data_IF_653344675225
#
_entry.id   IF_653344675225
#
_cell.length_a   1.000
_cell.length_b   1.000
_cell.length_c   1.000
_cell.angle_alpha   90.00
_cell.angle_beta   90.00
_cell.angle_gamma   90.00
#
_symmetry.space_group_name_H-M   'P 1'
#
loop_
_entity.id
_entity.type
_entity.pdbx_description
1 polymer ?
#
# COMPACT_ATOMS: atom_id res chain seq x y z
N UNK A 1 -27.96 23.17 -17.60
CA UNK A 1 -28.10 24.21 -16.82
C UNK A 1 -27.93 23.67 -15.32
N UNK A 2 -26.99 24.11 -14.60
CA UNK A 2 -26.90 23.43 -13.46
C UNK A 2 -28.21 24.09 -12.51
N UNK A 3 -28.70 23.61 -11.66
CA UNK A 3 -29.82 24.24 -10.75
C UNK A 3 -29.35 23.46 -9.24
N UNK A 4 -28.67 23.97 -8.32
CA UNK A 4 -28.81 23.74 -6.95
C UNK A 4 -28.82 22.18 -6.22
N UNK A 5 -28.00 21.52 -6.63
CA UNK A 5 -27.16 20.85 -5.59
C UNK A 5 -28.33 19.10 -5.61
N UNK A 6 -28.66 19.00 -5.85
CA UNK A 6 -29.59 17.68 -5.92
C UNK A 6 -29.97 16.72 -7.34
N UNK A 7 -28.59 15.60 -7.12
CA UNK A 7 -29.01 14.74 -8.08
C UNK A 7 -30.01 14.06 -7.80
N UNK A 8 -31.27 14.77 -8.60
CA UNK A 8 -32.67 13.55 -8.27
C UNK A 8 -32.64 12.21 -9.34
N UNK A 9 -31.84 11.77 -9.60
CA UNK A 9 -31.40 11.04 -10.41
C UNK A 9 -30.28 9.66 -10.19
N UNK A 10 -29.32 10.33 -9.33
CA UNK A 10 -28.30 9.39 -8.49
C UNK A 10 -28.90 8.47 -7.23
N UNK A 11 -30.09 8.15 -6.96
CA UNK A 11 -31.02 7.56 -6.06
C UNK A 11 -31.86 6.28 -6.74
N UNK A 12 -32.71 6.03 -7.76
CA UNK A 12 -33.27 5.20 -8.18
C UNK A 12 -32.56 3.89 -8.11
N UNK A 13 -31.22 4.11 -8.71
CA UNK A 13 -30.33 2.83 -9.06
C UNK A 13 -29.85 2.38 -7.92
N UNK A 14 -29.14 3.07 -6.34
CA UNK A 14 -28.84 2.60 -5.70
C UNK A 14 -30.36 2.20 -4.53
N UNK A 15 -31.23 2.93 -4.58
CA UNK A 15 -32.54 2.12 -4.20
C UNK A 15 -32.88 0.55 -5.09
N UNK A 16 -32.51 0.60 -6.40
CA UNK A 16 -32.48 -0.65 -7.09
C UNK A 16 -31.96 -1.63 -6.48
N UNK A 17 -30.17 -1.08 -6.37
CA UNK A 17 -29.70 -1.88 -5.86
C UNK A 17 -29.53 -2.51 -4.79
N UNK A 18 -29.86 -2.00 -3.75
CA UNK A 18 -30.26 -2.29 -1.93
C UNK A 18 -31.37 -2.76 -1.95
N UNK A 19 -32.60 -2.52 -2.45
CA UNK A 19 -33.64 -3.21 -2.28
C UNK A 19 -34.49 -4.39 -3.12
N UNK A 20 -33.71 -4.48 -4.79
CA UNK A 20 -34.16 -5.30 -5.63
C UNK A 20 -32.64 -6.53 -6.31
N UNK A 21 -31.70 -5.84 -5.96
CA UNK A 21 -30.17 -6.36 -6.39
C UNK A 21 -29.76 -7.54 -4.97
N UNK A 22 -29.68 -6.56 -4.39
CA UNK A 22 -28.43 -6.81 -2.89
C UNK A 22 -29.76 -8.49 -2.47
N UNK A 23 -31.18 -8.37 -2.10
CA UNK A 23 -31.69 -9.68 -2.04
C UNK A 23 -31.72 -10.71 -2.66
N UNK A 24 -31.15 -10.70 -4.08
CA UNK A 24 -31.02 -11.66 -5.36
C UNK A 24 -30.24 -12.33 -5.64
N UNK A 25 -29.18 -11.46 -4.71
CA UNK A 25 -27.88 -12.00 -4.64
C UNK A 25 -27.80 -13.03 -3.59
N UNK A 26 -26.96 -14.14 -4.18
CA UNK A 26 -26.39 -14.95 -3.20
C UNK A 26 -26.10 -15.51 -2.30
N UNK A 27 -26.55 -14.97 -0.69
CA UNK A 27 -25.92 -14.54 0.19
C UNK A 27 -24.18 -15.46 0.75
N UNK A 28 -23.20 -14.33 0.67
CA UNK A 28 -22.10 -15.63 1.11
C UNK A 28 -21.64 -16.02 2.13
N UNK A 29 -21.32 -17.45 2.25
CA UNK A 29 -21.17 -18.46 3.37
C UNK A 29 -20.54 -17.20 4.24
N UNK A 30 -20.89 -17.49 5.35
CA UNK A 30 -19.56 -16.31 6.59
C UNK A 30 -19.05 -17.62 6.84
N UNK A 31 -17.51 -17.21 6.54
CA UNK A 31 -16.45 -18.40 6.97
C UNK A 31 -15.97 -17.27 7.97
N UNK A 32 -15.83 -18.21 9.39
CA UNK A 32 -14.75 -17.55 10.24
C UNK A 32 -13.45 -17.64 10.02
N UNK A 33 -12.96 -17.47 8.47
CA UNK A 33 -11.25 -17.94 8.29
C UNK A 33 -10.56 -16.80 7.89
N UNK A 34 -11.76 -15.95 7.49
CA UNK A 34 -11.23 -14.80 7.06
C UNK A 34 -11.70 -13.47 8.39
N UNK A 35 -10.66 -12.55 8.52
CA UNK A 35 -10.62 -11.30 9.19
C UNK A 35 -10.38 -10.41 8.78
N UNK A 36 -11.37 -9.23 8.18
CA UNK A 36 -11.15 -7.60 8.06
C UNK A 36 -10.69 -6.85 8.94
N UNK A 37 -9.83 -6.03 8.68
CA UNK A 37 -8.95 -5.03 9.39
C UNK A 37 -8.64 -3.70 8.45
N UNK A 38 -10.24 -3.25 9.52
CA UNK A 38 -10.04 -1.53 8.72
C UNK A 38 -9.16 -0.63 9.61
N UNK A 39 -9.14 0.48 8.41
CA UNK A 39 -8.31 1.95 9.22
C UNK A 39 -9.05 2.89 9.38
N UNK A 40 -9.67 3.67 10.50
CA UNK A 40 -11.10 4.46 10.39
C UNK A 40 -9.84 5.36 11.56
N UNK A 41 -10.86 6.61 11.38
CA UNK A 41 -10.22 7.95 11.96
C UNK A 41 -9.87 7.63 13.59
N UNK A 42 -11.17 6.55 14.05
CA UNK A 42 -10.66 6.18 15.60
C UNK A 42 -9.21 5.30 15.69
N UNK A 43 -9.17 4.73 14.83
CA UNK A 43 -7.57 3.98 14.41
C UNK A 43 -6.52 5.09 14.45
N UNK A 44 -6.27 5.47 13.49
CA UNK A 44 -5.48 6.79 13.29
C UNK A 44 -5.36 8.10 14.87
N UNK A 45 -6.51 8.15 15.26
CA UNK A 45 -6.48 8.83 16.55
C UNK A 45 -5.61 7.86 17.73
N UNK A 46 -6.20 6.93 17.86
CA UNK A 46 -5.29 5.98 18.74
C UNK A 46 -3.90 5.49 18.07
N UNK A 47 -3.38 5.62 16.83
CA UNK A 47 -2.09 5.43 16.46
C UNK A 47 -1.22 7.20 16.87
N UNK A 48 -2.04 7.93 16.55
CA UNK A 48 -1.44 9.28 16.86
C UNK A 48 -0.70 9.90 15.23
N UNK A 49 -1.14 9.08 14.45
CA UNK A 49 -1.16 9.20 12.96
C UNK A 49 -1.94 9.53 12.37
N UNK A 50 -1.60 10.25 10.97
CA UNK A 50 -2.27 11.00 9.55
C UNK A 50 -2.66 9.74 8.61
N UNK A 51 -3.45 9.44 7.75
CA UNK A 51 -3.69 8.51 6.60
C UNK A 51 -2.54 9.84 5.46
N UNK A 52 -1.63 8.73 4.75
CA UNK A 52 -1.86 7.24 5.14
C UNK A 52 -0.76 6.54 5.82
N UNK A 53 -1.09 5.55 7.21
CA UNK A 53 -0.31 4.82 8.05
C UNK A 53 1.52 4.75 7.37
N UNK A 54 2.22 5.45 8.44
CA UNK A 54 3.59 4.94 8.11
C UNK A 54 4.19 3.69 7.96
N UNK A 55 4.82 3.57 7.15
CA UNK A 55 5.46 2.05 6.55
C UNK A 55 5.96 1.81 8.13
N UNK A 56 6.35 2.14 8.84
CA UNK A 56 7.08 1.47 10.36
C UNK A 56 5.97 1.02 11.13
N UNK A 57 4.51 1.63 10.58
CA UNK A 57 3.41 1.10 11.41
C UNK A 57 2.90 -0.54 11.00
N UNK A 58 2.90 -0.15 9.13
CA UNK A 58 2.66 -1.52 8.59
C UNK A 58 3.69 -3.03 8.78
N UNK A 59 4.66 -2.04 9.00
CA UNK A 59 5.83 -3.85 9.44
C UNK A 59 5.61 -4.27 10.63
N UNK A 60 5.03 -3.26 11.76
CA UNK A 60 4.66 -3.86 13.32
C UNK A 60 3.78 -4.75 12.93
N UNK A 61 2.85 -4.09 12.26
CA UNK A 61 1.14 -4.62 12.06
C UNK A 61 1.18 -6.42 11.36
N UNK A 62 2.17 -6.46 10.77
CA UNK A 62 3.10 -7.40 9.71
C UNK A 62 3.35 -8.67 10.78
N UNK A 63 4.60 -7.74 11.64
CA UNK A 63 5.55 -8.88 12.61
C UNK A 63 4.55 -9.48 14.21
N UNK A 64 3.44 -8.37 14.64
CA UNK A 64 2.24 -8.77 15.43
C UNK A 64 1.30 -10.10 14.78
N UNK A 65 0.91 -9.75 13.13
CA UNK A 65 -0.05 -10.46 12.61
C UNK A 65 0.98 -11.82 12.55
N UNK A 66 2.05 -11.55 11.96
CA UNK A 66 2.75 -13.28 11.84
C UNK A 66 2.83 -14.48 13.14
N UNK A 67 2.39 -13.65 14.45
CA UNK A 67 2.56 -14.30 15.43
C UNK A 67 1.48 -15.09 15.36
N UNK A 68 0.38 -14.56 15.40
CA UNK A 68 -1.00 -15.37 14.71
C UNK A 68 -1.17 -15.98 13.75
N UNK A 69 -0.15 -16.47 13.34
CA UNK A 69 0.14 -17.58 12.06
C UNK A 69 -1.17 -17.34 11.57
N UNK A 70 -1.37 -16.55 10.30
CA UNK A 70 -2.70 -16.62 9.13
C UNK A 70 -1.80 -17.27 7.93
N UNK A 71 -2.77 -17.88 7.72
CA UNK A 71 -2.88 -18.25 6.39
C UNK A 71 -2.14 -17.64 4.72
N UNK A 72 -3.03 -16.07 5.10
CA UNK A 72 -2.11 -15.70 3.72
C UNK A 72 -2.74 -13.71 4.90
N UNK A 73 -1.87 -12.97 4.33
CA UNK A 73 -2.39 -11.62 4.28
C UNK A 73 -2.16 -10.79 3.36
N UNK A 74 -3.61 -10.07 2.74
CA UNK A 74 -3.43 -9.30 1.95
C UNK A 74 -3.70 -7.50 1.95
N UNK A 75 -3.31 -6.82 1.88
CA UNK A 75 -2.93 -5.64 2.15
C UNK A 75 -3.44 -4.85 0.53
N UNK A 76 -4.50 -3.85 1.31
CA UNK A 76 -5.74 -3.20 0.55
C UNK A 76 -4.63 -1.71 -0.36
N UNK A 77 -3.71 -1.64 0.16
CA UNK A 77 -2.92 -0.54 -0.43
C UNK A 77 -1.49 -0.84 -1.16
N UNK A 78 -1.68 0.44 -2.27
CA UNK A 78 -0.66 0.30 -3.13
C UNK A 78 0.62 1.62 -2.43
N UNK A 79 1.65 0.75 -1.70
CA UNK A 79 2.73 1.76 -2.02
C UNK A 79 3.82 1.76 -3.05
N UNK A 80 3.28 2.60 -3.73
CA UNK A 80 3.70 3.00 -5.32
C UNK A 80 5.00 4.60 -4.93
N UNK A 81 5.03 4.61 -4.08
CA UNK A 81 6.22 5.73 -3.34
C UNK A 81 6.86 6.23 -2.22
N UNK A 82 7.92 5.88 -2.14
CA UNK A 82 9.00 5.93 -1.10
C UNK A 82 8.27 6.49 0.43
N UNK A 83 8.97 5.72 1.45
CA UNK A 83 8.01 6.90 2.55
C UNK A 83 8.30 8.45 2.29
N UNK A 84 7.85 8.85 3.49
CA UNK A 84 8.48 10.07 3.44
C UNK A 84 9.89 10.28 4.21
N UNK A 85 10.65 10.89 3.26
CA UNK A 85 12.34 10.63 3.48
C UNK A 85 12.64 11.85 4.57
N UNK A 86 11.86 12.76 5.02
CA UNK A 86 12.07 14.01 5.43
C UNK A 86 13.22 13.66 6.58
N UNK A 87 13.39 12.82 7.62
CA UNK A 87 14.44 12.72 8.40
C UNK A 87 15.60 11.84 7.49
N UNK A 88 15.72 11.25 6.56
CA UNK A 88 16.49 11.01 6.18
C UNK A 88 17.51 12.14 5.25
N UNK A 89 16.55 12.71 4.37
CA UNK A 89 17.20 14.09 3.69
C UNK A 89 17.84 14.98 4.53
N UNK A 90 17.28 15.37 6.24
CA UNK A 90 17.94 16.01 7.22
C UNK A 90 19.19 15.43 7.82
N UNK A 91 19.15 14.04 7.91
CA UNK A 91 20.21 13.60 8.42
C UNK A 91 21.60 13.60 7.31
N UNK A 92 21.08 13.20 6.36
CA UNK A 92 22.18 13.30 4.68
C UNK A 92 22.65 14.56 4.98
N UNK A 93 22.03 15.54 5.14
CA UNK A 93 22.07 17.34 4.56
C UNK A 93 22.95 17.12 6.18
N UNK A 94 22.80 16.72 7.07
CA UNK A 94 24.07 17.04 8.15
C UNK A 94 25.09 16.26 8.22
N UNK A 95 25.14 15.26 7.29
CA UNK A 95 26.38 14.03 7.37
C UNK A 95 27.02 15.17 6.14
N UNK A 96 26.71 16.00 4.94
CA UNK A 96 26.93 16.61 4.01
C UNK A 96 27.77 17.53 4.59
N UNK A 97 26.91 18.71 5.53
CA UNK A 97 27.79 19.75 6.06
C UNK A 97 28.87 19.31 7.34
N UNK A 98 28.59 18.46 7.68
CA UNK A 98 29.92 17.64 8.65
C UNK A 98 31.11 17.53 7.74
N UNK A 99 30.78 16.75 6.58
CA UNK A 99 32.13 16.48 6.40
C UNK A 99 32.43 17.77 4.68
N UNK A 100 31.52 18.75 4.63
CA UNK A 100 32.59 20.27 3.82
C UNK A 100 32.94 20.87 5.08
N UNK A 101 32.46 20.93 6.38
CA UNK A 101 33.01 21.87 7.31
C UNK A 101 34.28 21.69 7.74
N UNK A 102 35.42 20.36 7.45
CA UNK A 102 36.68 19.80 7.56
C UNK A 102 36.19 18.96 8.74
N UNK A 103 35.13 19.29 9.74
CA UNK A 103 34.79 17.89 10.89
C UNK A 103 34.96 16.36 10.87
N UNK A 104 34.44 16.23 9.11
CA UNK A 104 34.24 14.75 9.06
C UNK A 104 36.32 14.10 8.99
N UNK A 105 36.97 15.02 8.85
CA UNK A 105 38.00 14.71 8.79
C UNK A 105 38.87 14.22 10.18
N UNK A 106 38.41 14.69 11.12
CA UNK A 106 38.05 14.44 12.45
C UNK A 106 37.67 13.15 12.70
N UNK A 107 38.43 12.25 13.90
CA UNK A 107 37.70 10.97 14.40
C UNK A 107 36.42 11.63 15.40
N UNK A 108 35.60 12.80 15.93
CA UNK A 108 34.92 12.24 16.39
C UNK A 108 34.06 12.95 15.35
N UNK A 109 34.11 13.41 14.27
CA UNK A 109 33.17 13.69 13.22
C UNK A 109 33.00 12.31 12.04
N UNK A 110 34.11 11.65 12.30
CA UNK A 110 34.10 10.12 11.54
C UNK A 110 32.59 9.35 12.22
N UNK A 111 33.22 9.06 13.42
CA UNK A 111 32.34 8.69 14.37
C UNK A 111 30.88 8.86 14.17
N UNK A 112 30.57 10.62 14.58
CA UNK A 112 29.58 10.90 14.48
C UNK A 112 28.29 10.71 12.88
N UNK A 113 29.51 10.61 11.90
CA UNK A 113 28.90 10.08 10.53
C UNK A 113 28.51 8.73 10.49
N UNK A 114 28.94 8.08 10.96
CA UNK A 114 29.09 6.77 11.23
C UNK A 114 27.55 6.42 12.04
N UNK A 115 27.19 6.75 12.90
CA UNK A 115 26.24 7.46 13.52
C UNK A 115 24.80 7.52 13.19
N UNK A 116 25.14 8.65 12.73
CA UNK A 116 23.84 9.12 11.58
C UNK A 116 23.60 8.35 10.60
N UNK A 117 24.39 7.46 10.15
CA UNK A 117 24.22 6.68 8.86
C UNK A 117 23.76 5.22 9.28
N UNK A 118 24.33 5.29 10.85
CA UNK A 118 23.57 3.56 11.48
C UNK A 118 21.75 4.20 11.92
N UNK A 119 21.59 4.88 12.74
CA UNK A 119 20.15 5.46 12.99
C UNK A 119 19.64 5.89 12.13
N UNK A 120 20.26 6.35 10.36
CA UNK A 120 19.36 6.64 8.90
C UNK A 120 18.80 5.23 8.52
N UNK A 121 19.73 3.93 8.63
CA UNK A 121 19.59 2.48 8.25
C UNK A 121 18.62 1.82 9.43
N UNK A 122 18.61 1.64 10.37
CA UNK A 122 18.09 1.52 11.51
C UNK A 122 16.29 2.02 11.61
N UNK A 123 16.32 3.07 10.99
CA UNK A 123 15.33 4.15 10.84
C UNK A 123 14.47 3.96 9.66
N UNK A 124 14.82 3.40 8.71
CA UNK A 124 14.54 3.22 7.02
C UNK A 124 13.07 2.70 7.34
N UNK A 125 11.84 2.93 6.97
CA UNK A 125 10.26 2.55 6.99
C UNK A 125 10.47 1.87 6.18
N UNK A 126 10.72 1.64 4.75
CA UNK A 126 10.90 0.93 3.65
C UNK A 126 11.60 -0.21 3.66
N UNK A 127 12.71 -0.27 4.31
CA UNK A 127 13.10 -1.72 4.69
C UNK A 127 12.53 -2.37 5.75
N UNK A 128 12.35 -1.48 6.38
CA UNK A 128 11.42 -2.14 7.64
C UNK A 128 10.43 -2.93 7.57
N UNK A 129 9.46 -2.20 6.07
CA UNK A 129 8.39 -3.14 6.05
C UNK A 129 9.00 -4.18 4.54
N UNK A 130 9.59 -3.91 3.85
CA UNK A 130 9.84 -4.99 3.12
C UNK A 130 10.42 -6.23 3.66
N UNK A 131 11.58 -6.20 4.90
CA UNK A 131 11.99 -7.28 5.82
C UNK A 131 10.81 -7.82 6.28
N UNK A 132 9.48 -6.91 7.15
CA UNK A 132 8.81 -8.00 7.71
C UNK A 132 7.70 -8.69 6.52
N UNK A 133 7.34 -7.91 5.42
CA UNK A 133 6.53 -8.53 4.61
C UNK A 133 7.24 -10.33 4.07
N UNK A 134 8.96 -10.17 4.14
CA UNK A 134 9.72 -10.93 3.38
C UNK A 134 9.51 -12.46 4.86
N UNK A 135 9.72 -11.71 6.11
CA UNK A 135 9.79 -12.63 7.16
C UNK A 135 8.63 -13.14 7.67
N UNK A 136 6.97 -12.78 6.84
CA UNK A 136 5.93 -13.34 6.90
C UNK A 136 5.70 -13.92 5.64
N UNK A 137 6.15 -14.28 4.54
CA UNK A 137 6.10 -15.43 3.67
C UNK A 137 4.56 -15.33 2.74
N UNK A 138 4.14 -14.53 3.36
CA UNK A 138 2.70 -15.24 2.94
C UNK A 138 1.40 -13.95 2.64
N UNK A 139 2.33 -12.64 2.54
CA UNK A 139 1.96 -11.10 2.28
C UNK A 139 1.68 -11.09 1.16
N UNK A 140 0.48 -10.80 0.12
CA UNK A 140 -0.30 -10.48 -1.12
C UNK A 140 -0.71 -8.83 -0.73
N UNK A 141 0.19 -7.96 -1.95
CA UNK A 141 0.11 -6.44 -2.12
C UNK A 141 -0.62 -6.30 -3.14
N UNK A 142 -1.54 -5.09 -2.52
CA UNK A 142 -2.36 -4.52 -3.80
C UNK A 142 -1.32 -3.60 -5.36
N UNK A 143 -1.99 -4.28 -6.41
CA UNK A 143 -1.73 -3.44 -7.59
C UNK A 143 -3.19 -2.96 -8.15
N UNK A 144 -3.11 -1.63 -8.81
CA UNK A 144 -3.89 -0.96 -9.42
C UNK A 144 -3.68 -1.03 -10.99
N UNK A 145 -4.82 -1.34 -11.88
CA UNK A 145 -4.97 -1.46 -13.51
C UNK A 145 -5.64 -0.05 -14.21
N UNK A 146 -4.40 0.45 -14.56
CA UNK A 146 -5.14 1.83 -14.87
C UNK A 146 -5.18 1.81 -17.05
N UNK A 147 -5.83 3.39 -17.31
CA UNK A 147 -5.73 3.46 -18.75
C UNK A 147 -4.80 4.73 -19.35
N UNK A 148 -4.12 5.17 -17.83
CA UNK A 148 -3.34 6.06 -18.15
C UNK A 148 -1.91 5.58 -18.51
N UNK A 149 -0.75 5.87 -19.73
CA UNK A 149 0.20 5.78 -20.71
C UNK A 149 0.90 5.67 -19.55
N UNK A 150 0.97 6.34 -17.92
CA UNK A 150 2.14 6.19 -16.62
C UNK A 150 2.70 5.51 -16.47
N UNK A 151 3.71 5.19 -16.51
CA UNK A 151 4.77 4.37 -16.16
C UNK A 151 4.61 2.73 -16.67
N UNK A 152 6.52 2.48 -16.50
CA UNK A 152 6.37 0.86 -17.57
C UNK A 152 6.15 0.10 -16.37
N UNK A 153 5.11 -1.20 -16.58
CA UNK A 153 4.76 -2.02 -16.39
C UNK A 153 5.35 -2.91 -15.39
N UNK A 154 5.94 -2.46 -14.40
CA UNK A 154 7.15 -3.20 -13.20
C UNK A 154 7.27 -4.96 -13.91
N UNK A 155 8.14 -5.50 -14.83
CA UNK A 155 7.86 -6.80 -14.96
C UNK A 155 7.06 -7.78 -14.10
N UNK A 156 6.34 -8.64 -15.08
CA UNK A 156 5.39 -9.41 -14.38
C UNK A 156 6.30 -10.58 -13.30
N UNK A 157 5.63 -10.26 -12.37
CA UNK A 157 5.99 -11.57 -11.18
C UNK A 157 5.84 -12.45 -11.39
N UNK A 158 7.52 -13.02 -11.53
CA UNK A 158 7.19 -14.91 -11.08
C UNK A 158 6.28 -15.08 -9.86
N UNK A 159 5.44 -16.19 -10.09
CA UNK A 159 4.37 -16.63 -9.28
C UNK A 159 3.37 -15.92 -9.11
N UNK A 160 2.61 -15.29 -9.92
CA UNK A 160 1.40 -15.05 -10.03
C UNK A 160 0.25 -16.48 -10.41
N UNK A 161 -0.60 -16.40 -8.90
CA UNK A 161 -1.81 -17.16 -9.28
C UNK A 161 -2.36 -17.58 -10.65
N UNK A 162 -2.78 -18.54 -10.94
CA UNK A 162 -3.23 -18.88 -12.18
C UNK A 162 -4.23 -18.40 -12.38
N UNK A 163 -4.89 -17.53 -12.88
CA UNK A 163 -6.28 -17.33 -13.28
C UNK A 163 -7.13 -17.98 -12.77
N UNK A 164 -8.61 -17.89 -12.41
CA UNK A 164 -9.14 -18.46 -12.21
C UNK A 164 -10.25 -18.10 -13.85
N UNK A 165 -10.38 -19.52 -14.42
CA UNK A 165 -11.10 -19.08 -15.78
C UNK A 165 -12.58 -18.56 -15.59
N UNK A 166 -12.78 -17.56 -16.44
CA UNK A 166 -13.98 -17.68 -16.04
C UNK A 166 -14.58 -16.57 -16.96
N UNK A 167 -15.47 -17.38 -18.04
CA UNK A 167 -15.78 -16.86 -19.55
C UNK A 167 -16.31 -15.45 -19.24
N UNK A 168 -15.11 -14.65 -19.82
CA UNK A 168 -15.61 -13.01 -19.98
C UNK A 168 -16.09 -12.76 -21.15
N UNK A 169 -16.23 -12.84 -21.69
CA UNK A 169 -16.27 -12.72 -23.36
C UNK A 169 -17.42 -11.48 -23.25
N UNK A 170 -16.85 -10.15 -23.22
CA UNK A 170 -17.45 -8.44 -23.42
C UNK A 170 -17.33 -7.94 -21.91
N UNK A 171 -17.39 -8.82 -20.91
CA UNK A 171 -16.58 -7.60 -19.54
C UNK A 171 -15.37 -8.03 -18.77
N UNK A 172 -14.22 -8.00 -19.86
CA UNK A 172 -12.90 -8.07 -19.57
C UNK A 172 -12.68 -6.04 -19.26
N UNK A 173 -12.45 -5.55 -18.36
CA UNK A 173 -12.06 -4.35 -18.40
C UNK A 173 -10.36 -4.25 -18.70
N UNK A 174 -9.69 -3.53 -19.72
CA UNK A 174 -9.23 -3.60 -20.44
C UNK A 174 -8.61 -2.64 -19.71
N UNK A 175 -7.13 -2.32 -19.69
CA UNK A 175 -6.00 -1.43 -18.92
C UNK A 175 -4.78 -1.56 -19.76
N UNK A 176 -4.03 -0.15 -19.37
CA UNK A 176 -2.99 0.12 -20.42
C UNK A 176 -1.69 0.02 -19.67
N UNK A 177 -1.88 0.28 -18.42
CA UNK A 177 -0.84 0.10 -17.84
C UNK A 177 -0.94 -0.49 -16.18
N UNK A 178 0.15 -0.80 -15.36
CA UNK A 178 0.00 -1.18 -13.99
C UNK A 178 0.66 -0.59 -12.85
N UNK A 179 -0.12 0.08 -11.87
CA UNK A 179 0.51 0.62 -10.46
C UNK A 179 0.57 -0.49 -10.17
N UNK A 180 1.70 -0.68 -9.49
CA UNK A 180 2.57 -1.77 -8.54
C UNK A 180 3.31 -1.12 -6.98
N UNK A 181 3.58 -1.49 -6.12
CA UNK A 181 4.25 -1.74 -5.49
C UNK A 181 5.73 -1.34 -5.67
N UNK A 182 6.41 -0.27 -4.70
CA UNK A 182 7.87 -0.45 -4.50
C UNK A 182 8.72 -1.28 -4.77
N UNK A 183 9.44 -1.85 -5.92
CA UNK A 183 10.75 -3.38 -6.19
C UNK A 183 10.45 -3.82 -4.61
N UNK A 184 11.43 -3.14 -3.89
CA UNK A 184 11.67 -4.16 -2.58
C UNK A 184 10.54 -4.48 -2.57
N UNK A 185 9.74 -4.19 -1.43
CA UNK A 185 8.50 -4.88 -1.25
C UNK A 185 7.95 -5.56 -2.47
N UNK A 186 7.93 -5.36 -3.22
CA UNK A 186 6.97 -6.78 -4.63
C UNK A 186 8.13 -7.60 -4.29
N UNK A 187 9.38 -7.85 -4.42
CA UNK A 187 10.35 -8.40 -4.38
C UNK A 187 10.11 -9.60 -2.79
N UNK A 188 9.66 -8.75 -1.92
CA UNK A 188 9.57 -9.69 -0.75
C UNK A 188 7.99 -10.05 -0.45
N UNK A 189 7.11 -9.80 -1.21
CA UNK A 189 6.01 -9.86 -1.18
C UNK A 189 5.74 -11.65 -2.05
N UNK A 190 4.88 -12.57 -1.50
CA UNK A 190 4.49 -13.68 -2.28
C UNK A 190 3.81 -13.40 -3.79
N UNK A 191 3.47 -12.14 -3.82
CA UNK A 191 2.86 -12.17 -4.97
C UNK A 191 2.00 -10.08 -4.93
N UNK A 192 1.18 -9.61 -6.35
CA UNK A 192 0.50 -8.68 -6.02
C UNK A 192 -0.71 -9.51 -6.42
N UNK A 193 -1.70 -8.45 -5.77
CA UNK A 193 -3.48 -8.66 -6.22
C UNK A 193 -3.73 -7.84 -6.93
N UNK A 194 -4.85 -8.11 -7.94
CA UNK A 194 -5.66 -6.86 -8.86
C UNK A 194 -6.51 -6.25 -7.54
N UNK A 195 -6.72 -4.73 -7.43
CA UNK A 195 -7.83 -4.18 -6.90
C UNK A 195 -8.48 -3.35 -7.85
N UNK A 196 -9.61 -3.42 -7.91
CA UNK A 196 -10.44 -2.75 -8.70
C UNK A 196 -10.44 -1.24 -7.94
N UNK A 197 -9.76 -0.27 -8.53
CA UNK A 197 -10.50 1.43 -8.48
C UNK A 197 -11.07 2.09 -9.27
N UNK A 198 -12.04 2.56 -8.88
CA UNK A 198 -12.97 3.15 -10.08
C UNK A 198 -12.37 4.71 -9.66
N UNK A 199 -11.19 5.39 -9.87
CA UNK A 199 -10.53 6.43 -10.01
C UNK A 199 -12.10 7.74 -10.27
N UNK A 200 -12.52 8.21 -9.40
CA UNK A 200 -13.28 9.45 -9.43
C UNK A 200 -12.78 10.56 -10.16
N UNK A 201 -12.87 10.89 -11.54
CA UNK A 201 -11.96 12.30 -12.16
C UNK A 201 -11.97 13.23 -11.04
N UNK A 202 -12.83 13.74 -10.43
CA UNK A 202 -12.45 14.51 -9.53
C UNK A 202 -11.97 14.71 -8.08
N UNK A 203 -11.61 13.50 -7.87
CA UNK A 203 -10.75 12.65 -6.59
C UNK A 203 -11.16 13.08 -5.32
N UNK A 204 -12.61 12.98 -5.18
CA UNK A 204 -13.03 12.82 -3.89
C UNK A 204 -13.86 11.32 -3.63
#
# INVERSE_FOLDING_TARGET
MRLAGLDLFARPDAWAYDHVLVPLMPTPEKRDQVVLVEVDDASLRALGERWPLSRATWARFLERTRALSPALVVLDVVFDQPSDSSAAELGQSVALRLQASGLGETGAGTALAEFIDDELGRHDADRALSMAVAEAGNVVLGAIFTDDDGGDPGAALDGALPPLSCASDGLALQAASVTTCQPELTVAARGSGAMNVLVDPDGV
#
